data_IF_560847946051
#
_entry.id   IF_560847946051
#
_cell.length_a   1.000
_cell.length_b   1.000
_cell.length_c   1.000
_cell.angle_alpha   90.00
_cell.angle_beta   90.00
_cell.angle_gamma   90.00
#
_symmetry.space_group_name_H-M   'P 1'
#
loop_
_entity.id
_entity.type
_entity.pdbx_description
1 polymer ?
#
# COMPACT_ATOMS: atom_id res chain seq x y z
N UNK A 1 0.47 0.90 -19.49
CA UNK A 1 0.53 0.74 -18.47
C UNK A 1 0.34 -0.34 -17.13
N UNK A 2 1.60 -0.53 -16.80
CA UNK A 2 1.25 -1.76 -15.94
C UNK A 2 0.49 -1.56 -14.91
N UNK A 3 -0.47 -2.67 -14.38
CA UNK A 3 -1.04 -2.62 -13.18
C UNK A 3 -0.56 -3.17 -11.96
N UNK A 4 -1.19 -2.82 -10.63
CA UNK A 4 -0.59 -3.71 -9.59
C UNK A 4 -1.70 -4.91 -9.23
N UNK A 5 -1.36 -5.77 -8.86
CA UNK A 5 -2.60 -6.96 -8.28
C UNK A 5 -3.51 -6.33 -7.20
N UNK A 6 -3.52 -5.42 -6.49
CA UNK A 6 -4.59 -4.73 -5.88
C UNK A 6 -5.77 -3.83 -7.07
N UNK A 7 -5.32 -2.99 -8.03
CA UNK A 7 -5.89 -2.22 -9.05
C UNK A 7 -6.38 -3.32 -9.59
N UNK A 8 -6.03 -4.47 -9.92
CA UNK A 8 -6.82 -5.86 -10.71
C UNK A 8 -7.65 -6.40 -9.92
N UNK A 9 -7.36 -6.70 -8.63
CA UNK A 9 -8.62 -7.08 -7.56
C UNK A 9 -10.11 -5.73 -7.62
N UNK A 10 -9.48 -4.78 -7.38
CA UNK A 10 -10.45 -3.87 -6.73
C UNK A 10 -11.54 -3.64 -8.15
N UNK A 11 -10.92 -3.99 -9.51
CA UNK A 11 -11.27 -3.63 -11.05
C UNK A 11 -12.50 -4.59 -10.96
N UNK A 12 -11.81 -6.18 -10.55
CA UNK A 12 -12.62 -7.18 -10.71
C UNK A 12 -13.70 -7.66 -9.67
N UNK A 13 -13.52 -7.28 -8.92
CA UNK A 13 -14.68 -7.58 -7.69
C UNK A 13 -15.32 -6.52 -7.45
N UNK A 14 -16.55 -5.80 -7.18
CA UNK A 14 -17.14 -5.07 -7.34
C UNK A 14 -17.68 -4.04 -5.84
N UNK A 15 -17.49 -2.94 -5.69
CA UNK A 15 -17.47 -2.91 -3.74
C UNK A 15 -16.34 -3.41 -3.16
N UNK A 16 -15.32 -3.85 -3.65
CA UNK A 16 -14.19 -4.34 -2.75
C UNK A 16 -13.76 -3.60 -1.76
N UNK A 17 -13.33 -2.22 -2.56
CA UNK A 17 -12.30 -1.11 -2.32
C UNK A 17 -13.18 -0.42 -1.42
N UNK A 18 -14.48 0.46 -1.47
CA UNK A 18 -15.46 0.70 -0.55
C UNK A 18 -15.77 -0.02 0.33
N UNK A 19 -15.44 -1.23 0.90
CA UNK A 19 -15.93 -1.71 1.80
C UNK A 19 -14.87 -1.86 2.26
N UNK A 20 -13.78 -2.06 2.08
CA UNK A 20 -12.38 -2.25 3.00
C UNK A 20 -11.98 -1.09 3.61
N UNK A 21 -12.07 0.08 2.52
CA UNK A 21 -12.02 1.76 3.37
C UNK A 21 -12.74 1.91 4.15
N UNK A 22 -14.26 1.44 3.92
CA UNK A 22 -15.33 1.64 5.15
C UNK A 22 -15.15 0.75 6.53
N UNK A 23 -14.73 -0.73 6.39
CA UNK A 23 -13.58 -1.10 7.34
C UNK A 23 -12.85 -0.31 8.18
N UNK A 24 -12.08 0.15 7.45
CA UNK A 24 -10.55 0.65 8.33
C UNK A 24 -10.95 1.56 8.92
N UNK A 25 -11.79 2.84 8.14
CA UNK A 25 -12.75 4.16 8.77
C UNK A 25 -12.96 3.62 10.16
N UNK A 26 -14.18 2.56 9.98
CA UNK A 26 -14.86 2.26 11.32
C UNK A 26 -13.93 1.80 12.24
N UNK A 27 -12.90 0.88 12.27
CA UNK A 27 -12.07 0.55 13.51
C UNK A 27 -10.88 1.72 13.89
N UNK A 28 -10.60 2.83 12.67
CA UNK A 28 -9.89 3.66 13.92
C UNK A 28 -10.63 4.52 14.31
N UNK A 29 -11.72 5.39 13.80
CA UNK A 29 -13.05 5.20 14.85
C UNK A 29 -13.32 4.79 15.77
N UNK A 30 -13.43 3.97 16.33
CA UNK A 30 -13.71 3.07 17.22
C UNK A 30 -12.86 3.30 18.22
N UNK A 31 -11.32 3.36 17.80
CA UNK A 31 -10.19 3.73 18.61
C UNK A 31 -9.95 5.19 18.99
N UNK A 32 -11.02 6.22 18.55
CA UNK A 32 -10.76 7.29 18.67
C UNK A 32 -9.42 7.59 18.04
N UNK A 33 -8.88 7.17 16.81
CA UNK A 33 -7.56 7.12 16.26
C UNK A 33 -7.96 7.91 14.59
N UNK A 34 -6.94 8.58 14.18
CA UNK A 34 -7.03 9.04 12.58
C UNK A 34 -6.74 7.68 11.96
N UNK A 35 -7.22 7.84 10.50
CA UNK A 35 -6.83 7.02 9.49
C UNK A 35 -5.62 7.03 9.13
N UNK A 36 -4.37 6.49 9.23
CA UNK A 36 -3.86 6.41 8.40
C UNK A 36 -3.58 6.43 6.52
N UNK A 37 -2.90 7.66 6.27
CA UNK A 37 -2.88 7.68 4.61
C UNK A 37 -3.79 8.62 4.03
N UNK A 38 -4.92 8.93 4.72
CA UNK A 38 -6.17 9.69 4.44
C UNK A 38 -5.94 11.52 4.81
N UNK A 39 -4.53 11.75 4.15
CA UNK A 39 -4.05 13.22 4.23
C UNK A 39 -4.13 13.73 2.92
N UNK A 40 -5.23 13.98 2.41
CA UNK A 40 -5.41 15.70 1.42
C UNK A 40 -6.96 15.53 1.27
N UNK A 41 -7.15 16.52 2.28
CA UNK A 41 -8.44 17.32 2.82
C UNK A 41 -8.92 18.06 3.94
N UNK A 42 -8.55 19.45 4.12
CA UNK A 42 -8.98 20.11 5.41
C UNK A 42 -10.74 19.70 5.70
N UNK A 43 -10.50 19.90 7.45
CA UNK A 43 -12.24 20.27 7.88
C UNK A 43 -12.97 18.64 8.27
N UNK A 44 -13.31 18.24 9.31
CA UNK A 44 -13.67 19.08 10.27
C UNK A 44 -13.50 18.69 11.80
N UNK A 45 -12.91 19.77 12.30
CA UNK A 45 -13.13 19.78 13.96
C UNK A 45 -14.22 19.86 14.45
N UNK A 46 -14.82 18.21 15.11
CA UNK A 46 -15.43 18.54 16.18
C UNK A 46 -15.32 17.86 17.09
N UNK A 47 -15.36 18.55 18.16
CA UNK A 47 -14.53 18.44 19.67
C UNK A 47 -15.53 17.12 20.27
N UNK A 48 -15.01 16.49 20.91
CA UNK A 48 -15.04 15.68 22.96
C UNK A 48 -13.88 15.63 22.97
N UNK A 49 -13.00 16.39 23.96
CA UNK A 49 -13.55 16.55 25.12
C UNK A 49 -13.13 15.23 26.37
N UNK A 50 -11.64 15.10 26.84
CA UNK A 50 -11.28 14.83 27.99
C UNK A 50 -10.21 15.22 28.74
N UNK A 51 -10.20 16.12 29.49
CA UNK A 51 -8.78 16.77 30.11
C UNK A 51 -8.20 15.30 30.27
N UNK A 52 -6.78 16.04 30.06
CA UNK A 52 -5.44 15.78 30.78
C UNK A 52 -4.61 16.73 31.13
N UNK A 53 -4.35 17.36 32.41
CA UNK A 53 -3.65 18.42 33.07
C UNK A 53 -2.18 18.86 32.46
N UNK A 54 -1.76 19.96 32.12
CA UNK A 54 -0.09 20.57 32.54
C UNK A 54 0.74 19.98 31.99
N UNK A 55 1.75 20.58 31.21
CA UNK A 55 2.85 21.34 31.59
C UNK A 55 3.79 21.54 30.24
N UNK A 56 4.46 22.50 30.03
CA UNK A 56 4.43 24.30 30.11
C UNK A 56 4.83 24.67 29.11
N UNK A 57 4.93 26.17 29.31
CA UNK A 57 5.35 27.22 28.24
C UNK A 57 6.71 26.69 28.02
N UNK A 58 6.76 27.33 26.67
CA UNK A 58 7.43 28.72 26.23
C UNK A 58 7.50 29.34 24.87
N UNK A 59 8.01 30.63 24.44
CA UNK A 59 7.30 31.65 23.60
C UNK A 59 8.14 30.87 22.15
N UNK A 60 6.79 31.35 20.76
CA UNK A 60 8.17 31.57 19.74
C UNK A 60 8.63 32.78 19.37
N UNK A 61 9.52 32.44 17.79
CA UNK A 61 10.51 33.39 17.35
C UNK A 61 10.29 32.64 15.66
N UNK A 62 10.11 33.44 15.45
CA UNK A 62 10.44 33.62 13.42
C UNK A 62 11.77 33.90 13.31
N UNK A 63 12.28 33.15 12.29
CA UNK A 63 13.27 33.40 11.42
C UNK A 63 13.30 32.58 10.04
N UNK A 64 12.10 33.59 9.14
CA UNK A 64 12.59 32.89 7.77
C UNK A 64 14.03 32.83 7.38
N UNK A 65 14.32 32.13 6.85
CA UNK A 65 15.56 32.11 5.82
C UNK A 65 15.36 30.74 4.98
N UNK A 66 15.43 30.48 3.64
CA UNK A 66 15.86 29.83 2.60
C UNK A 66 16.94 29.25 1.99
N UNK A 67 16.46 28.19 2.35
CA UNK A 67 18.25 27.34 1.30
C UNK A 67 17.51 26.05 0.91
N UNK A 68 17.90 25.69 -0.22
CA UNK A 68 17.41 25.13 -1.33
C UNK A 68 18.35 23.44 -1.36
N UNK A 69 17.55 22.87 -0.15
CA UNK A 69 17.73 21.21 0.09
C UNK A 69 17.20 21.11 -1.07
N UNK A 70 17.52 19.94 -1.95
CA UNK A 70 17.10 19.04 -2.51
C UNK A 70 16.96 17.58 -1.55
N UNK A 71 16.06 17.90 -0.70
CA UNK A 71 15.67 16.56 0.02
C UNK A 71 14.70 15.78 -0.93
N UNK A 72 15.90 14.70 -1.62
CA UNK A 72 15.79 13.52 -1.92
C UNK A 72 14.74 12.99 -0.36
N UNK A 73 13.59 12.55 -0.71
CA UNK A 73 12.75 12.14 0.01
C UNK A 73 13.56 10.70 0.63
N UNK A 74 13.71 10.64 1.46
CA UNK A 74 13.65 9.11 2.02
C UNK A 74 12.29 8.49 1.87
N UNK A 75 12.33 7.87 0.85
CA UNK A 75 11.52 7.21 0.49
C UNK A 75 11.54 5.99 1.11
N UNK A 76 10.35 5.80 2.57
CA UNK A 76 9.76 4.72 2.97
C UNK A 76 11.11 3.04 2.88
N UNK A 77 12.03 3.13 3.79
CA UNK A 77 12.78 2.57 3.41
C UNK A 77 13.16 1.17 3.91
N UNK A 78 11.37 0.59 3.96
CA UNK A 78 10.94 -0.43 4.44
C UNK A 78 11.30 -1.05 3.24
N UNK A 79 11.20 -1.20 1.62
CA UNK A 79 11.48 -1.56 0.71
C UNK A 79 9.99 -3.04 0.62
N UNK A 80 8.88 -2.23 1.44
CA UNK A 80 7.48 -2.66 0.68
C UNK A 80 7.34 -3.28 2.01
N UNK A 81 7.70 -3.98 2.35
CA UNK A 81 7.51 -4.97 3.41
C UNK A 81 6.09 -4.93 4.67
N UNK A 82 6.02 -3.67 4.50
CA UNK A 82 4.72 -2.92 5.65
C UNK A 82 3.32 -2.85 4.91
N UNK A 83 3.68 -2.56 3.42
CA UNK A 83 2.82 -2.89 2.00
C UNK A 83 1.49 -3.90 3.30
N UNK A 84 0.29 -3.35 2.53
CA UNK A 84 -0.73 -4.52 2.33
C UNK A 84 -0.67 -5.45 1.55
N UNK A 85 -1.00 -6.93 2.00
CA UNK A 85 -0.54 -7.99 1.39
C UNK A 85 -1.69 -8.58 0.36
N UNK A 86 -1.36 -9.23 -0.79
CA UNK A 86 -2.62 -9.90 -1.62
C UNK A 86 -2.10 -11.40 -1.76
N UNK A 87 -2.70 -11.77 -1.54
CA UNK A 87 -2.89 -13.24 -2.01
C UNK A 87 -3.44 -14.05 -3.68
N UNK A 88 -2.22 -14.33 -4.03
CA UNK A 88 -2.99 -14.74 -5.77
C UNK A 88 -2.36 -16.65 -5.55
N UNK A 89 -3.53 -16.96 -6.42
CA UNK A 89 -3.22 -18.21 -7.11
C UNK A 89 -2.81 -18.85 -8.78
N UNK A 90 -1.71 -18.42 -8.51
CA UNK A 90 -1.37 -18.81 -10.33
C UNK A 90 -1.60 -19.78 -10.73
N UNK A 91 -2.37 -20.57 -12.07
CA UNK A 91 -2.84 -21.82 -12.85
C UNK A 91 -1.77 -21.91 -14.14
N UNK A 92 -1.36 -23.01 -14.53
CA UNK A 92 -1.63 -23.29 -16.11
C UNK A 92 -2.18 -23.26 -16.70
N UNK A 93 -2.91 -22.61 -17.75
CA UNK A 93 -3.48 -23.48 -18.07
C UNK A 93 -3.36 -23.39 -19.77
N UNK A 94 -1.74 -24.29 -20.10
CA UNK A 94 -1.33 -24.44 -21.33
C UNK A 94 -0.22 -25.72 -20.77
N UNK A 95 -0.59 -26.52 -21.74
CA UNK A 95 0.29 -27.60 -21.73
C UNK A 95 1.97 -27.76 -22.03
N UNK A 96 2.28 -26.39 -22.57
CA UNK A 96 3.53 -25.82 -23.28
C UNK A 96 4.64 -25.56 -21.78
N UNK A 97 4.09 -24.99 -20.77
CA UNK A 97 4.96 -24.34 -19.47
C UNK A 97 4.63 -26.00 -18.49
N UNK A 98 5.49 -26.38 -17.42
CA UNK A 98 5.20 -26.82 -16.29
C UNK A 98 4.58 -25.99 -15.48
N UNK A 99 3.16 -26.92 -14.82
CA UNK A 99 3.01 -25.82 -13.49
C UNK A 99 3.88 -25.35 -12.23
N UNK A 100 3.74 -24.72 -11.59
CA UNK A 100 4.44 -24.20 -10.66
C UNK A 100 4.08 -25.02 -9.36
N UNK A 101 5.46 -25.67 -8.70
CA UNK A 101 5.32 -26.48 -7.60
C UNK A 101 4.37 -26.22 -6.45
N UNK A 102 4.84 -24.88 -6.47
CA UNK A 102 3.44 -23.81 -5.19
C UNK A 102 2.93 -22.37 -5.96
N UNK A 103 1.86 -22.54 -6.30
CA UNK A 103 0.81 -22.16 -7.01
C UNK A 103 0.39 -20.68 -5.99
N UNK A 104 0.88 -20.90 -5.14
CA UNK A 104 0.44 -19.60 -4.14
C UNK A 104 1.37 -18.72 -3.77
N UNK A 105 1.01 -17.05 -3.97
CA UNK A 105 1.71 -16.58 -3.54
C UNK A 105 1.17 -15.48 -2.65
N UNK A 106 1.61 -14.97 -1.54
CA UNK A 106 1.59 -13.71 -0.76
C UNK A 106 2.85 -12.27 -1.00
N UNK A 107 2.06 -11.48 -1.77
CA UNK A 107 3.10 -10.70 -2.00
C UNK A 107 2.37 -8.64 -1.74
N UNK A 108 2.95 -7.81 -1.57
CA UNK A 108 2.88 -6.41 -1.65
C UNK A 108 2.08 -6.30 -2.69
N UNK A 109 0.76 -5.57 -2.08
CA UNK A 109 -0.48 -4.79 -3.11
C UNK A 109 0.09 -3.96 -3.93
N UNK A 110 1.38 -3.32 -3.76
CA UNK A 110 1.95 -2.96 -4.89
C UNK A 110 2.88 -3.53 -6.38
N UNK A 111 2.60 -4.91 -5.90
CA UNK A 111 3.44 -5.93 -7.10
C UNK A 111 2.45 -5.79 -7.93
N UNK A 112 3.09 -5.79 -9.29
CA UNK A 112 2.70 -5.74 -10.68
C UNK A 112 2.57 -6.59 -11.27
N UNK A 113 1.94 -6.39 -12.37
CA UNK A 113 1.86 -7.89 -13.67
C UNK A 113 3.33 -8.21 -13.76
N UNK A 114 4.13 -7.10 -14.40
CA UNK A 114 5.48 -7.60 -14.72
C UNK A 114 5.99 -8.54 -13.68
N UNK A 115 6.21 -7.93 -12.16
CA UNK A 115 6.77 -8.77 -10.99
C UNK A 115 6.16 -9.72 -11.13
N UNK A 116 5.19 -10.80 -11.19
CA UNK A 116 4.73 -11.51 -11.53
C UNK A 116 5.38 -12.27 -12.45
N UNK A 117 5.38 -12.11 -14.13
CA UNK A 117 6.07 -12.28 -14.89
C UNK A 117 7.05 -12.94 -14.96
N UNK A 118 7.77 -11.89 -14.25
CA UNK A 118 8.95 -12.30 -13.88
C UNK A 118 9.51 -13.49 -13.18
N UNK A 119 8.86 -13.08 -11.70
CA UNK A 119 8.82 -14.33 -10.87
C UNK A 119 8.39 -15.75 -11.52
N UNK A 120 7.22 -15.65 -12.41
CA UNK A 120 6.94 -17.03 -12.97
C UNK A 120 8.20 -17.33 -14.08
N UNK A 121 8.85 -16.59 -15.08
CA UNK A 121 9.83 -17.04 -15.73
C UNK A 121 10.95 -17.56 -15.15
N UNK A 122 11.68 -16.83 -13.55
CA UNK A 122 12.69 -17.04 -13.28
C UNK A 122 11.98 -18.27 -12.81
N UNK A 123 10.95 -18.49 -12.24
CA UNK A 123 10.72 -20.22 -11.45
C UNK A 123 10.75 -21.27 -12.28
N UNK A 124 10.63 -20.93 -13.67
CA UNK A 124 10.60 -22.01 -14.91
C UNK A 124 11.61 -21.95 -15.42
N UNK A 125 12.34 -21.17 -15.03
CA UNK A 125 13.86 -20.93 -15.98
C UNK A 125 13.80 -21.06 -17.07
N UNK A 126 12.65 -19.63 -17.88
CA UNK A 126 12.61 -19.48 -19.03
C UNK A 126 14.00 -18.31 -19.31
N UNK A 127 14.33 -17.83 -20.79
CA UNK A 127 14.92 -17.28 -21.08
C UNK A 127 14.26 -15.67 -21.03
N UNK A 128 13.07 -15.33 -20.91
CA UNK A 128 12.43 -14.38 -20.93
C UNK A 128 11.08 -13.95 -20.31
N UNK A 129 10.60 -12.95 -19.42
CA UNK A 129 9.38 -12.99 -19.39
C UNK A 129 8.13 -12.87 -19.77
N UNK A 130 8.76 -12.73 -21.55
CA UNK A 130 7.62 -12.64 -22.27
C UNK A 130 7.29 -14.01 -22.53
N UNK A 131 7.97 -14.79 -22.92
CA UNK A 131 7.39 -16.35 -22.61
C UNK A 131 6.53 -16.53 -22.20
N UNK A 132 6.05 -15.76 -20.54
CA UNK A 132 4.96 -16.42 -19.28
C UNK A 132 3.29 -15.76 -20.38
#
# INVERSE_FOLDING_TARGET
HDRTMQDIVYKLVPGLQEEEMKKQREFYQKLGMEVPGDIKGETCSAKQHLDSHRCGENKPDENSNKETSEEKQEEDSDYHRSDKQVSICLECNSNKLCGLKGKWICCSAQATVLHLKKFIAKKLNLSSFNEV
#
